data_IF_706449650094
#
_entry.id   IF_706449650094
#
_cell.length_a   1.000
_cell.length_b   1.000
_cell.length_c   1.000
_cell.angle_alpha   90.00
_cell.angle_beta   90.00
_cell.angle_gamma   90.00
#
_symmetry.space_group_name_H-M   'P 1'
#
loop_
_entity.id
_entity.type
_entity.pdbx_description
1 polymer ?
#
# COMPACT_ATOMS: atom_id res chain seq x y z
N UNK A 1 3.66 -0.25 25.92
CA UNK A 1 4.74 0.83 25.66
C UNK A 1 4.03 1.40 24.33
N UNK A 2 3.66 2.76 24.21
CA UNK A 2 3.73 3.39 22.46
C UNK A 2 4.77 3.85 22.36
N UNK A 3 5.75 3.73 20.82
CA UNK A 3 6.14 4.37 20.09
C UNK A 3 6.22 5.17 18.98
N UNK A 4 6.64 6.48 18.66
CA UNK A 4 5.75 7.63 17.22
C UNK A 4 7.66 7.62 17.33
N UNK A 5 7.96 7.88 15.95
CA UNK A 5 8.48 7.82 15.42
C UNK A 5 7.86 8.78 13.63
N UNK A 6 8.58 10.35 13.37
CA UNK A 6 7.92 11.03 12.47
C UNK A 6 9.69 11.52 11.97
N UNK A 7 9.70 11.69 11.13
CA UNK A 7 10.84 12.29 10.38
C UNK A 7 10.62 13.33 9.57
N UNK A 8 9.08 13.85 9.30
CA UNK A 8 8.78 14.56 8.24
C UNK A 8 9.20 16.18 8.82
N UNK A 9 8.94 16.47 10.05
CA UNK A 9 9.29 17.85 10.27
C UNK A 9 10.81 17.85 10.15
N UNK A 10 11.70 17.08 9.62
CA UNK A 10 13.42 17.17 9.12
C UNK A 10 13.54 16.84 8.05
N UNK A 11 12.37 16.26 7.68
CA UNK A 11 12.50 15.80 5.79
C UNK A 11 11.54 16.34 5.31
N UNK A 12 11.67 17.96 4.81
CA UNK A 12 10.55 18.74 4.10
C UNK A 12 11.66 18.97 2.45
N UNK A 13 10.97 19.71 1.88
CA UNK A 13 11.46 19.99 0.22
C UNK A 13 12.64 20.76 0.08
N UNK A 14 12.97 21.77 1.03
CA UNK A 14 14.26 22.52 0.86
C UNK A 14 15.71 21.85 1.54
N UNK A 15 15.70 20.61 2.10
CA UNK A 15 16.39 20.00 2.24
C UNK A 15 17.34 19.50 1.10
N UNK A 16 18.52 19.79 0.93
CA UNK A 16 19.88 19.85 0.25
C UNK A 16 19.69 17.83 0.55
N UNK A 17 20.31 17.13 -0.84
CA UNK A 17 20.22 15.77 -0.98
C UNK A 17 21.44 15.38 -0.10
N UNK A 18 22.43 16.25 0.05
CA UNK A 18 23.92 15.65 1.36
C UNK A 18 23.25 15.63 2.62
N UNK A 19 21.89 16.76 3.31
CA UNK A 19 21.68 16.60 4.24
C UNK A 19 20.35 15.18 4.30
N UNK A 20 19.84 15.16 3.43
CA UNK A 20 18.71 13.69 2.97
C UNK A 20 19.56 12.78 3.92
N UNK A 21 20.80 12.30 3.38
CA UNK A 21 21.21 11.27 3.61
C UNK A 21 21.51 10.75 5.15
N UNK A 22 22.68 11.86 5.48
CA UNK A 22 22.52 12.58 6.82
C UNK A 22 20.95 12.34 8.14
N UNK A 23 20.32 12.96 7.76
CA UNK A 23 19.13 12.85 8.35
C UNK A 23 18.33 11.34 8.21
N UNK A 24 18.25 10.49 7.01
CA UNK A 24 17.57 9.38 6.88
C UNK A 24 18.21 8.19 7.61
N UNK A 25 20.05 8.43 7.91
CA UNK A 25 20.74 7.63 8.22
C UNK A 25 20.51 7.88 10.09
N UNK A 26 20.24 8.84 10.48
CA UNK A 26 20.48 9.71 11.75
C UNK A 26 18.97 9.25 12.44
N UNK A 27 17.65 9.05 11.38
CA UNK A 27 16.69 8.29 11.69
C UNK A 27 16.36 7.02 11.97
N UNK A 28 17.39 6.25 10.94
CA UNK A 28 17.20 4.87 10.90
C UNK A 28 18.28 4.44 12.61
N UNK A 29 19.15 4.98 12.81
CA UNK A 29 19.71 4.79 14.04
C UNK A 29 19.40 4.99 15.43
N UNK A 30 17.98 5.86 15.76
CA UNK A 30 17.49 6.45 16.62
C UNK A 30 16.24 5.69 16.78
N UNK A 31 15.37 5.13 15.02
CA UNK A 31 14.56 3.87 15.79
C UNK A 31 15.19 2.33 16.24
N UNK A 32 16.20 1.96 15.60
CA UNK A 32 17.07 0.99 16.09
C UNK A 32 17.35 1.06 17.42
N UNK A 33 17.75 2.09 17.89
CA UNK A 33 18.85 2.52 19.59
C UNK A 33 17.31 2.21 20.80
N UNK A 34 16.22 2.99 19.62
CA UNK A 34 14.75 2.94 20.54
C UNK A 34 14.32 1.64 20.79
N UNK A 35 14.15 0.74 19.71
CA UNK A 35 13.73 -0.60 19.82
C UNK A 35 14.69 -1.16 20.55
N UNK A 36 16.08 -1.49 20.43
CA UNK A 36 16.79 -2.12 21.64
C UNK A 36 16.82 -1.65 22.57
N UNK A 37 16.83 -0.32 23.10
CA UNK A 37 16.90 0.02 24.67
C UNK A 37 16.04 -0.58 25.30
N UNK A 38 14.97 -1.39 24.95
CA UNK A 38 13.63 -1.34 25.85
C UNK A 38 13.61 -3.00 25.80
N UNK A 39 14.64 -3.91 25.79
CA UNK A 39 15.03 -5.46 26.11
C UNK A 39 13.73 -6.44 25.78
N UNK A 40 13.16 -6.01 24.63
CA UNK A 40 11.93 -7.12 24.46
C UNK A 40 10.72 -6.84 25.51
N UNK A 41 10.69 -5.92 26.29
CA UNK A 41 9.91 -5.41 27.19
C UNK A 41 8.55 -5.05 26.09
N UNK A 42 7.37 -5.15 26.49
CA UNK A 42 5.70 -5.03 25.70
C UNK A 42 5.13 -3.74 25.01
N UNK A 43 5.41 -4.28 23.60
CA UNK A 43 5.25 -2.61 22.85
C UNK A 43 3.99 -3.39 22.62
N UNK A 44 2.86 -2.06 22.86
CA UNK A 44 1.41 -2.41 22.32
C UNK A 44 1.69 -1.20 21.43
N UNK A 45 2.09 -0.38 20.75
CA UNK A 45 1.98 0.37 19.51
C UNK A 45 3.09 1.07 18.82
N UNK A 46 3.60 0.56 16.86
CA UNK A 46 4.81 1.33 16.75
C UNK A 46 4.12 2.14 16.03
N UNK A 47 4.22 3.31 15.95
CA UNK A 47 4.00 3.94 14.62
C UNK A 47 5.29 4.24 14.19
N UNK A 48 5.41 4.35 12.59
CA UNK A 48 6.86 5.24 11.94
C UNK A 48 5.80 5.61 10.71
N UNK A 49 6.55 6.86 10.38
CA UNK A 49 6.61 7.42 9.33
C UNK A 49 7.99 8.24 8.84
N UNK A 50 8.17 7.43 7.58
CA UNK A 50 9.21 7.68 6.73
C UNK A 50 9.16 9.13 5.15
N UNK A 51 9.44 10.43 5.24
CA UNK A 51 9.38 10.86 4.25
C UNK A 51 10.25 10.28 3.17
N UNK A 52 11.58 9.84 3.21
CA UNK A 52 12.55 9.63 2.43
C UNK A 52 12.64 8.38 2.30
N UNK A 53 13.44 7.55 1.29
CA UNK A 53 13.52 5.99 1.24
C UNK A 53 14.28 5.61 2.42
N UNK A 54 14.01 4.55 3.25
CA UNK A 54 15.56 4.28 4.07
C UNK A 54 15.60 2.40 3.92
N UNK A 55 15.29 2.32 2.23
CA UNK A 55 15.44 0.92 1.99
C UNK A 55 14.67 -0.03 2.86
N UNK A 56 14.40 -1.47 2.00
CA UNK A 56 14.19 -2.83 2.88
C UNK A 56 14.69 -3.27 4.08
N UNK A 57 15.92 -3.00 4.44
CA UNK A 57 16.77 -3.75 5.08
C UNK A 57 16.22 -3.21 6.80
N UNK A 58 16.10 -1.68 6.84
CA UNK A 58 15.73 -1.29 8.41
C UNK A 58 14.19 -1.73 8.27
N UNK A 59 13.32 -1.40 7.17
CA UNK A 59 12.10 -1.87 7.46
C UNK A 59 11.58 -3.14 8.02
N UNK A 60 12.36 -4.05 7.15
CA UNK A 60 12.13 -5.46 7.59
C UNK A 60 12.65 -5.97 8.95
N UNK A 61 13.56 -5.28 9.53
CA UNK A 61 14.34 -5.48 10.72
C UNK A 61 13.27 -4.59 11.96
N UNK A 62 12.72 -3.86 11.47
CA UNK A 62 11.77 -3.04 12.17
C UNK A 62 10.49 -3.63 12.47
N UNK A 63 9.75 -4.50 11.67
CA UNK A 63 8.72 -5.28 11.42
C UNK A 63 9.16 -6.72 12.40
N UNK A 64 10.40 -7.03 12.14
CA UNK A 64 10.77 -8.86 13.17
C UNK A 64 10.71 -8.56 14.05
N UNK A 65 11.28 -6.77 14.73
CA UNK A 65 11.66 -6.61 16.25
C UNK A 65 10.45 -6.71 17.20
N UNK A 66 9.19 -5.99 16.35
CA UNK A 66 8.19 -5.42 17.13
C UNK A 66 7.27 -6.82 16.47
N UNK A 67 7.26 -7.86 16.11
CA UNK A 67 6.15 -8.22 15.96
C UNK A 67 6.97 -9.56 16.91
N UNK A 68 8.44 -9.54 17.27
CA UNK A 68 8.37 -10.39 18.35
C UNK A 68 8.18 -10.08 19.58
N UNK A 69 7.68 -8.78 20.16
CA UNK A 69 7.51 -8.08 21.26
C UNK A 69 5.50 -8.15 21.72
N UNK A 70 4.46 -8.92 21.28
CA UNK A 70 3.73 -9.25 20.82
C UNK A 70 2.64 -7.94 21.03
N UNK A 71 2.97 -7.16 19.58
CA UNK A 71 2.69 -5.80 19.64
C UNK A 71 0.92 -6.02 18.82
N UNK A 72 0.27 -5.13 19.40
CA UNK A 72 -1.03 -4.68 18.95
C UNK A 72 -1.42 -4.12 17.40
N UNK A 73 -0.92 -3.20 17.55
CA UNK A 73 -0.66 -1.68 16.50
C UNK A 73 0.55 -1.29 15.58
N UNK A 74 0.55 -1.86 14.42
CA UNK A 74 2.31 -1.65 13.61
C UNK A 74 1.36 -0.72 12.45
N UNK A 75 1.97 0.58 12.23
CA UNK A 75 1.61 1.56 11.54
C UNK A 75 3.02 2.07 10.90
N UNK A 76 3.17 1.42 9.57
CA UNK A 76 4.75 2.36 8.75
C UNK A 76 3.75 2.70 7.48
N UNK A 77 4.51 4.19 7.59
CA UNK A 77 4.29 5.08 6.48
C UNK A 77 5.26 5.43 5.86
N UNK A 78 5.93 4.70 4.83
CA UNK A 78 7.38 4.85 4.31
C UNK A 78 7.07 5.03 2.79
N UNK A 79 7.60 6.56 2.47
CA UNK A 79 7.62 6.75 1.30
C UNK A 79 8.67 7.54 0.59
N UNK A 80 9.01 7.66 -0.97
CA UNK A 80 10.48 8.56 -1.57
C UNK A 80 9.76 9.51 -2.12
N UNK A 81 9.42 10.62 -1.45
CA UNK A 81 9.26 11.74 -2.17
C UNK A 81 10.22 12.69 -3.02
N UNK A 82 10.13 12.04 -4.55
CA UNK A 82 10.69 12.20 -5.38
C UNK A 82 10.96 13.84 -5.97
N UNK A 83 9.55 14.53 -5.55
CA UNK A 83 9.22 15.78 -6.42
C UNK A 83 9.58 17.02 -5.83
N UNK A 84 10.85 16.54 -4.81
CA UNK A 84 12.15 17.51 -4.28
C UNK A 84 12.98 17.96 -5.29
N UNK A 85 13.20 19.30 -6.14
CA UNK A 85 13.76 20.07 -6.75
C UNK A 85 15.48 19.23 -6.91
N UNK A 86 15.77 18.61 -7.45
CA UNK A 86 17.22 18.23 -7.90
C UNK A 86 17.75 19.43 -8.27
N UNK A 87 18.65 19.76 -7.37
CA UNK A 87 19.85 20.79 -8.04
C UNK A 87 20.40 20.53 -8.93
N UNK A 88 20.21 21.72 -9.96
CA UNK A 88 20.41 21.84 -11.57
C UNK A 88 22.17 21.48 -11.39
N UNK A 89 22.34 20.45 -10.74
CA UNK A 89 24.05 20.18 -10.59
C UNK A 89 24.32 19.19 -10.05
N UNK A 90 24.40 17.92 -10.84
CA UNK A 90 25.12 17.13 -10.38
C UNK A 90 24.49 15.74 -11.44
N UNK A 91 25.86 15.10 -12.19
CA UNK A 91 25.07 13.93 -12.88
C UNK A 91 24.26 12.86 -12.72
N UNK A 92 23.59 12.23 -13.77
CA UNK A 92 22.93 11.49 -13.06
C UNK A 92 23.30 9.77 -13.17
N UNK A 93 24.64 9.53 -12.35
CA UNK A 93 25.01 8.49 -12.18
C UNK A 93 25.13 8.57 -10.33
N UNK A 94 23.62 7.88 -9.71
CA UNK A 94 23.90 7.65 -8.46
C UNK A 94 23.19 6.54 -8.62
N UNK A 95 23.37 4.77 -8.80
CA UNK A 95 22.73 3.86 -8.31
C UNK A 95 22.10 4.47 -6.91
N UNK A 96 21.21 4.74 -7.01
CA UNK A 96 20.42 4.38 -5.15
C UNK A 96 19.80 3.09 -5.45
N UNK A 97 20.19 2.52 -4.57
CA UNK A 97 20.32 1.19 -3.94
C UNK A 97 18.78 1.18 -3.84
N UNK A 98 17.96 0.38 -5.46
CA UNK A 98 17.26 -0.44 -5.28
C UNK A 98 17.09 -1.60 -4.58
N UNK A 99 17.71 -1.48 -3.24
CA UNK A 99 17.49 -2.80 -2.69
C UNK A 99 15.69 -2.69 -2.09
N UNK A 100 15.33 -3.59 -3.26
CA UNK A 100 13.69 -4.35 -3.06
C UNK A 100 13.64 -5.11 -1.90
N UNK A 101 12.36 -4.62 -0.96
CA UNK A 101 11.47 -6.01 -0.12
C UNK A 101 11.40 -6.99 -0.94
N UNK A 102 12.15 -7.56 -1.89
CA UNK A 102 12.01 -8.68 -2.70
C UNK A 102 10.31 -9.90 -2.15
N UNK A 103 10.70 -9.77 -0.67
CA UNK A 103 9.71 -10.39 -0.24
C UNK A 103 9.19 -9.59 1.11
N UNK A 104 7.94 -9.61 1.57
CA UNK A 104 7.74 -9.67 3.35
C UNK A 104 6.41 -10.87 3.71
N UNK A 105 6.56 -11.12 5.16
CA UNK A 105 6.10 -12.23 5.74
C UNK A 105 5.99 -11.05 6.74
N UNK A 106 4.28 -11.46 7.65
CA UNK A 106 3.99 -10.52 8.76
C UNK A 106 3.12 -11.79 9.18
N UNK A 107 3.82 -12.35 10.06
CA UNK A 107 3.55 -13.41 11.02
C UNK A 107 3.24 -12.95 12.83
N UNK A 108 1.45 -13.03 13.19
CA UNK A 108 1.12 -12.69 14.42
C UNK A 108 -0.15 -12.65 15.26
N UNK A 109 0.00 -13.31 16.19
CA UNK A 109 -1.37 -14.06 16.63
C UNK A 109 -1.55 -12.86 17.82
N UNK A 110 -0.29 -11.71 18.05
CA UNK A 110 -0.91 -10.70 19.14
C UNK A 110 -1.94 -9.11 17.95
N UNK A 111 -1.20 -8.73 16.54
CA UNK A 111 -1.52 -7.99 15.90
C UNK A 111 -3.02 -7.87 15.72
N UNK A 112 -3.58 -6.98 15.81
CA UNK A 112 -5.31 -6.73 15.90
C UNK A 112 -5.53 -5.33 14.79
N UNK A 113 -4.11 -4.26 14.61
CA UNK A 113 -4.23 -2.93 13.87
C UNK A 113 -2.96 -3.03 12.71
N UNK A 114 -2.89 -3.35 11.67
CA UNK A 114 -1.95 -3.18 10.79
C UNK A 114 -1.93 -2.22 9.45
N UNK A 115 -1.14 -1.09 9.93
CA UNK A 115 -1.44 -0.31 8.41
C UNK A 115 0.02 0.03 8.06
N UNK A 116 0.40 -0.25 6.42
CA UNK A 116 1.34 -0.45 5.38
C UNK A 116 1.11 0.47 4.42
N UNK A 117 1.74 1.40 4.56
CA UNK A 117 1.65 2.67 3.27
C UNK A 117 3.21 2.84 2.71
N UNK A 118 3.34 2.54 1.38
CA UNK A 118 4.61 2.56 1.16
C UNK A 118 4.26 2.71 -0.60
N UNK A 119 4.52 4.31 -0.69
CA UNK A 119 4.61 5.41 -1.70
C UNK A 119 5.95 5.39 -2.12
N UNK A 120 5.99 4.21 -2.28
CA UNK A 120 7.76 4.25 -3.00
C UNK A 120 7.41 4.00 -4.76
N UNK A 121 8.07 4.98 -5.50
CA UNK A 121 8.41 4.58 -6.93
C UNK A 121 8.90 3.33 -7.20
N UNK A 122 8.12 2.09 -7.45
CA UNK A 122 9.19 0.91 -8.32
C UNK A 122 8.82 0.28 -9.70
N UNK A 123 9.58 0.04 -10.19
CA UNK A 123 9.69 -0.13 -11.41
C UNK A 123 9.51 -1.45 -11.66
N UNK A 124 9.66 -2.52 -9.85
CA UNK A 124 9.45 -3.82 -10.00
C UNK A 124 8.72 -4.21 -8.99
N UNK A 125 7.51 -5.52 -9.29
CA UNK A 125 6.92 -5.91 -8.30
C UNK A 125 7.49 -6.40 -6.48
N UNK A 126 6.53 -6.42 -5.45
CA UNK A 126 7.20 -7.80 -4.65
C UNK A 126 7.58 -9.05 -5.18
N UNK A 127 8.45 -9.54 -5.06
CA UNK A 127 8.27 -11.45 -5.57
C UNK A 127 6.75 -11.84 -4.75
N UNK A 128 6.94 -11.65 -3.02
CA UNK A 128 5.72 -12.44 -2.32
C UNK A 128 5.51 -11.45 -1.39
N UNK A 129 4.32 -11.48 -0.96
CA UNK A 129 3.62 -11.04 0.52
C UNK A 129 2.95 -12.11 0.95
N UNK A 130 2.73 -11.65 2.57
CA UNK A 130 1.91 -13.18 3.20
C UNK A 130 1.50 -12.55 4.38
N UNK A 131 0.46 -13.02 4.75
CA UNK A 131 -0.05 -12.54 6.25
C UNK A 131 -0.29 -13.56 7.09
N UNK A 132 -0.09 -14.03 8.11
CA UNK A 132 -0.82 -15.04 8.83
C UNK A 132 -0.63 -14.21 10.32
N UNK A 133 -1.94 -13.55 10.56
CA UNK A 133 -2.21 -12.71 11.50
C UNK A 133 -3.67 -12.69 12.11
N UNK A 134 -4.10 -13.68 12.80
CA UNK A 134 -5.35 -14.14 12.62
C UNK A 134 -6.20 -13.37 13.67
N UNK A 135 -5.87 -12.69 14.54
CA UNK A 135 -6.28 -11.42 15.54
C UNK A 135 -6.89 -10.45 15.08
N UNK A 136 -6.30 -9.99 13.89
CA UNK A 136 -6.30 -8.75 12.89
C UNK A 136 -7.78 -8.33 12.76
N UNK A 137 -8.15 -7.06 13.07
CA UNK A 137 -9.33 -6.41 13.04
C UNK A 137 -9.41 -5.55 12.16
N UNK A 138 -8.42 -4.76 11.33
CA UNK A 138 -7.95 -3.61 10.91
C UNK A 138 -6.74 -3.74 9.94
N UNK A 139 -6.99 -3.67 8.91
CA UNK A 139 -6.34 -4.15 7.73
C UNK A 139 -6.05 -2.56 6.79
N UNK A 140 -4.71 -1.92 6.62
CA UNK A 140 -4.61 -1.09 5.31
C UNK A 140 -3.49 -1.62 4.77
N UNK A 141 -3.33 -1.31 3.17
CA UNK A 141 -2.44 -1.71 2.86
C UNK A 141 -2.33 -0.94 1.79
N UNK A 142 -1.25 0.03 1.52
CA UNK A 142 -0.72 0.27 0.08
C UNK A 142 0.52 0.69 -0.38
N UNK A 143 0.95 -0.58 -1.50
CA UNK A 143 1.74 -0.87 -2.37
C UNK A 143 1.82 -0.69 -3.72
N UNK A 144 2.70 -1.40 -4.41
CA UNK A 144 2.68 -1.96 -5.98
C UNK A 144 1.88 -3.59 -5.52
N UNK A 145 1.77 -4.04 -6.43
CA UNK A 145 1.13 -5.73 -6.47
C UNK A 145 2.09 -6.06 -6.20
N UNK A 146 2.21 -7.30 -5.60
CA UNK A 146 3.08 -8.48 -5.31
C UNK A 146 2.49 -9.33 -6.95
N UNK A 147 3.82 -10.29 -7.13
CA UNK A 147 3.77 -11.17 -8.29
C UNK A 147 2.85 -12.12 -7.61
N UNK A 148 2.74 -12.98 -6.29
CA UNK A 148 1.91 -13.81 -5.65
C UNK A 148 1.86 -13.11 -3.94
N UNK A 149 0.78 -13.79 -3.61
CA UNK A 149 0.59 -13.89 -1.67
C UNK A 149 0.55 -15.29 -1.76
N UNK A 150 1.22 -15.58 -1.12
CA UNK A 150 1.35 -17.31 -1.19
C UNK A 150 0.42 -17.67 0.40
N UNK A 151 0.06 -16.39 1.25
CA UNK A 151 -0.98 -17.13 2.48
C UNK A 151 -1.51 -15.62 2.65
N UNK A 152 -2.84 -15.63 3.11
CA UNK A 152 -3.36 -14.28 3.67
C UNK A 152 -4.61 -14.91 4.82
N UNK A 153 -4.16 -15.03 5.88
CA UNK A 153 -5.10 -15.48 6.99
C UNK A 153 -5.51 -14.47 7.80
N UNK A 154 -6.83 -14.02 8.03
CA UNK A 154 -7.46 -12.56 8.23
C UNK A 154 -8.93 -13.01 8.82
N UNK A 155 -8.93 -14.07 9.51
CA UNK A 155 -10.47 -14.73 9.79
C UNK A 155 -11.50 -13.64 10.83
N UNK A 156 -10.86 -12.96 11.82
CA UNK A 156 -11.49 -11.73 12.89
C UNK A 156 -11.32 -10.27 11.66
N UNK A 157 -10.98 -10.12 10.73
CA UNK A 157 -10.71 -8.92 9.95
C UNK A 157 -12.20 -8.31 9.91
N UNK A 158 -12.57 -6.88 10.15
CA UNK A 158 -13.93 -6.32 10.30
C UNK A 158 -13.59 -5.31 8.86
N UNK A 159 -12.28 -4.29 8.90
CA UNK A 159 -12.41 -3.39 8.40
C UNK A 159 -11.22 -3.60 7.29
N UNK A 160 -11.13 -3.28 6.21
CA UNK A 160 -10.17 -3.26 5.17
C UNK A 160 -9.79 -1.98 4.39
N UNK A 161 -8.61 -1.40 4.14
CA UNK A 161 -8.56 -0.30 2.75
C UNK A 161 -7.47 -0.34 1.85
N UNK A 162 -7.41 -0.63 0.69
CA UNK A 162 -6.34 -1.11 -0.11
C UNK A 162 -6.08 -0.16 -1.02
N UNK A 163 -4.77 0.73 -1.48
CA UNK A 163 -4.84 1.14 -2.39
C UNK A 163 -3.48 0.16 -3.48
N UNK A 164 -3.90 -0.01 -3.80
CA UNK A 164 -2.51 -1.42 -4.56
C UNK A 164 -2.56 -1.03 -6.05
N UNK A 165 -1.16 -1.08 -6.42
CA UNK A 165 -0.87 -0.04 -7.74
C UNK A 165 -0.35 -1.10 -8.58
N UNK A 166 -0.51 -1.35 -9.90
CA UNK A 166 0.04 -1.79 -10.91
C UNK A 166 1.31 -0.83 -11.67
N UNK A 167 2.07 -1.27 -12.18
CA UNK A 167 2.79 -0.38 -13.00
C UNK A 167 2.68 0.04 -14.05
N UNK A 168 2.80 1.03 -14.75
CA UNK A 168 2.42 1.82 -16.40
C UNK A 168 2.84 0.58 -17.26
N UNK A 169 3.79 -0.14 -16.84
CA UNK A 169 3.92 -1.30 -17.70
C UNK A 169 3.00 -2.39 -18.22
N UNK A 170 2.34 -2.74 -17.09
CA UNK A 170 1.57 -3.72 -16.50
C UNK A 170 0.14 -3.41 -17.17
N UNK A 171 -0.17 -2.18 -16.85
CA UNK A 171 -1.53 -1.26 -17.41
C UNK A 171 -1.63 -1.72 -18.46
N UNK A 172 -0.48 -1.01 -19.51
CA UNK A 172 -0.52 -1.00 -20.82
C UNK A 172 -0.51 -2.69 -21.46
N UNK A 173 0.43 -3.29 -20.90
CA UNK A 173 -0.09 -5.07 -20.81
C UNK A 173 -1.21 -5.27 -20.81
N UNK A 174 -1.82 -5.72 -19.84
CA UNK A 174 -3.36 -5.68 -19.15
C UNK A 174 -4.11 -4.90 -20.28
N UNK A 175 -4.12 -4.14 -21.26
CA UNK A 175 -5.01 -3.32 -21.61
C UNK A 175 -4.97 -3.80 -23.55
N UNK A 176 -3.52 -4.07 -23.51
CA UNK A 176 -3.48 -4.73 -24.85
C UNK A 176 -4.08 -6.22 -25.11
N UNK A 177 -5.24 -6.17 -26.03
CA UNK A 177 -6.05 -7.66 -25.91
C UNK A 177 -5.44 -8.49 -26.47
N UNK A 178 -5.83 -9.88 -26.41
CA UNK A 178 -5.05 -10.97 -26.82
C UNK A 178 -4.88 -10.90 -28.73
N UNK A 179 -5.56 -10.03 -29.28
CA UNK A 179 -5.32 -10.11 -30.71
C UNK A 179 -4.08 -9.29 -31.39
N UNK A 180 -3.31 -8.29 -30.66
CA UNK A 180 -2.51 -7.63 -30.60
C UNK A 180 -1.24 -8.02 -30.72
N UNK A 181 -0.52 -9.47 -31.12
CA UNK A 181 0.24 -10.17 -31.18
C UNK A 181 1.97 -8.89 -30.74
N UNK A 182 1.98 -8.49 -29.78
CA UNK A 182 2.82 -7.52 -29.10
C UNK A 182 3.39 -9.25 -28.05
N UNK A 183 4.52 -9.86 -28.68
CA UNK A 183 5.56 -11.05 -28.39
C UNK A 183 5.68 -10.79 -27.16
N UNK A 184 4.88 -11.84 -26.30
CA UNK A 184 5.33 -11.96 -25.13
C UNK A 184 7.08 -11.59 -24.32
N UNK A 185 7.08 -10.43 -23.58
CA UNK A 185 8.34 -9.99 -23.40
C UNK A 185 8.52 -10.47 -21.83
N UNK A 186 9.10 -11.96 -22.19
CA UNK A 186 9.41 -12.87 -21.52
C UNK A 186 10.16 -12.00 -19.95
N UNK A 187 9.19 -11.98 -19.21
CA UNK A 187 9.47 -11.76 -17.83
C UNK A 187 8.99 -10.22 -17.37
N UNK A 188 7.88 -9.64 -17.59
CA UNK A 188 7.07 -9.34 -16.95
C UNK A 188 5.87 -9.47 -16.48
N UNK A 189 5.74 -10.52 -15.12
CA UNK A 189 4.30 -10.82 -14.79
C UNK A 189 3.64 -9.78 -14.10
N UNK A 190 2.32 -10.20 -14.71
CA UNK A 190 1.03 -9.21 -14.12
C UNK A 190 0.64 -9.87 -12.75
N UNK A 191 1.19 -9.12 -11.46
CA UNK A 191 0.92 -9.97 -10.58
C UNK A 191 -0.02 -10.44 -9.77
N UNK A 192 -0.28 -11.14 -9.38
CA UNK A 192 -1.66 -12.10 -9.14
C UNK A 192 -1.76 -11.70 -7.11
N UNK A 193 -2.72 -10.74 -7.31
CA UNK A 193 -3.59 -10.11 -6.00
C UNK A 193 -4.76 -11.14 -5.13
N UNK A 194 -5.14 -12.68 -6.32
CA UNK A 194 -6.29 -13.24 -5.95
C UNK A 194 -6.60 -13.90 -4.90
N UNK A 195 -5.61 -14.52 -4.05
CA UNK A 195 -5.61 -14.30 -2.97
C UNK A 195 -4.97 -13.41 -1.55
N UNK A 196 -4.88 -12.14 -1.96
CA UNK A 196 -5.55 -11.11 -0.89
C UNK A 196 -6.40 -10.74 -0.75
N UNK A 197 -6.96 -10.20 -2.10
CA UNK A 197 -8.07 -10.02 -1.85
C UNK A 197 -8.95 -10.75 -1.86
N UNK A 198 -9.09 -12.34 -2.03
CA UNK A 198 -10.34 -13.45 -1.47
C UNK A 198 -9.97 -13.09 0.43
N UNK A 199 -8.91 -13.07 1.35
CA UNK A 199 -8.48 -13.00 1.91
C UNK A 199 -9.27 -12.06 2.72
N UNK A 200 -9.36 -10.78 2.34
CA UNK A 200 -10.49 -10.09 2.81
C UNK A 200 -12.05 -9.59 2.35
N UNK A 201 -12.54 -11.41 2.17
CA UNK A 201 -13.89 -11.11 1.66
C UNK A 201 -14.67 -11.08 3.02
N UNK A 202 -14.05 -11.57 3.74
CA UNK A 202 -15.59 -10.92 5.10
C UNK A 202 -15.61 -9.82 5.86
N UNK A 203 -15.19 -8.61 5.08
CA UNK A 203 -14.97 -7.51 5.86
C UNK A 203 -16.30 -7.25 6.05
N UNK A 204 -17.33 -6.25 6.71
CA UNK A 204 -18.04 -5.08 7.11
C UNK A 204 -17.57 -3.70 6.49
N UNK A 205 -16.84 -3.50 6.35
CA UNK A 205 -16.31 -1.81 5.90
C UNK A 205 -14.98 -2.47 4.75
N UNK A 206 -15.10 -1.80 3.52
CA UNK A 206 -13.96 -1.46 2.49
C UNK A 206 -13.63 -0.50 1.97
N UNK A 207 -12.60 0.06 2.02
CA UNK A 207 -12.34 1.21 1.24
C UNK A 207 -11.14 0.65 -0.16
N UNK A 208 -11.21 1.22 -1.12
CA UNK A 208 -10.45 0.91 -2.20
C UNK A 208 -10.07 2.19 -3.18
N UNK A 209 -9.09 2.33 -3.72
CA UNK A 209 -8.45 3.15 -4.52
C UNK A 209 -9.04 2.66 -5.86
N UNK A 210 -9.39 3.60 -6.75
CA UNK A 210 -9.07 3.44 -8.33
C UNK A 210 -8.20 2.14 -8.85
N UNK A 211 -6.94 2.60 -8.81
CA UNK A 211 -5.86 1.54 -8.57
C UNK A 211 -5.97 0.41 -8.26
N UNK A 212 -6.79 0.35 -7.21
CA UNK A 212 -7.47 -1.16 -6.52
C UNK A 212 -8.14 -2.04 -7.42
N UNK A 213 -9.37 -1.20 -8.07
CA UNK A 213 -10.26 -1.43 -8.55
C UNK A 213 -9.58 -2.10 -10.02
N UNK A 214 -8.74 -1.07 -10.65
CA UNK A 214 -8.05 -1.79 -12.17
C UNK A 214 -7.25 -3.38 -11.75
N UNK A 215 -6.23 -3.58 -10.14
CA UNK A 215 -5.97 -4.78 -9.47
C UNK A 215 -6.73 -5.61 -9.34
N UNK A 216 -8.21 -5.27 -9.19
CA UNK A 216 -9.26 -6.67 -9.48
C UNK A 216 -9.79 -6.98 -10.56
N UNK A 217 -9.56 -6.02 -11.70
CA UNK A 217 -10.10 -6.31 -13.06
C UNK A 217 -9.18 -7.13 -13.89
N UNK A 218 -8.18 -7.20 -13.37
CA UNK A 218 -6.95 -7.40 -14.23
C UNK A 218 -6.00 -9.20 -13.22
N UNK A 219 -5.84 -8.33 -12.03
CA UNK A 219 -5.18 -9.26 -11.35
C UNK A 219 -5.93 -10.20 -10.47
N UNK A 220 -7.27 -10.20 -10.11
CA UNK A 220 -7.54 -11.44 -9.65
C UNK A 220 -9.27 -11.59 -10.43
N UNK A 221 -8.73 -13.29 -10.08
CA UNK A 221 -10.12 -14.61 -11.24
C UNK A 221 -9.65 -15.15 -10.07
N UNK A 222 -11.07 -15.82 -9.47
CA UNK A 222 -12.39 -14.82 -9.91
C UNK A 222 -12.39 -13.81 -9.15
N UNK A 223 -13.81 -12.61 -9.53
CA UNK A 223 -13.95 -11.97 -9.22
C UNK A 223 -13.98 -12.04 -7.45
N UNK A 224 -13.61 -11.47 -6.53
CA UNK A 224 -14.58 -11.68 -4.82
C UNK A 224 -15.88 -11.22 -4.74
N UNK A 225 -16.60 -12.61 -3.67
CA UNK A 225 -17.59 -12.17 -3.50
C UNK A 225 -17.50 -11.43 -1.99
N UNK A 226 -18.11 -10.68 -1.83
CA UNK A 226 -18.11 -9.85 -0.36
C UNK A 226 -19.65 -9.97 0.44
N UNK A 227 -19.65 -10.60 1.04
CA UNK A 227 -21.32 -11.37 1.62
C UNK A 227 -21.91 -10.42 2.88
N UNK A 228 -20.44 -9.91 3.28
CA UNK A 228 -20.66 -9.16 4.75
C UNK A 228 -20.56 -7.62 4.89
N UNK A 229 -20.38 -6.93 3.53
CA UNK A 229 -19.62 -5.88 3.32
C UNK A 229 -21.59 -5.16 3.46
N UNK A 230 -20.66 -3.50 3.95
CA UNK A 230 -21.89 -3.01 4.34
C UNK A 230 -22.07 -1.61 4.11
N UNK A 231 -20.82 -1.20 3.78
CA UNK A 231 -20.03 0.03 3.41
C UNK A 231 -18.87 -0.03 2.60
N UNK A 232 -19.25 0.21 1.49
CA UNK A 232 -17.67 0.39 0.63
C UNK A 232 -17.67 2.05 0.01
N UNK A 233 -16.46 2.38 0.29
CA UNK A 233 -16.04 3.67 -0.29
C UNK A 233 -14.58 3.64 -1.26
N UNK A 234 -15.33 4.22 -2.15
CA UNK A 234 -13.88 3.83 -3.44
C UNK A 234 -13.45 5.42 -3.72
N UNK A 235 -12.17 5.49 -2.83
CA UNK A 235 -11.14 6.82 -3.58
C UNK A 235 -10.93 6.81 -4.96
N UNK A 236 -11.86 7.72 -5.98
CA UNK A 236 -11.32 7.97 -7.17
C UNK A 236 -10.95 8.99 -7.54
N UNK A 237 -10.30 9.33 -8.68
CA UNK A 237 -10.02 10.41 -9.21
C UNK A 237 -11.65 10.75 -10.97
N UNK A 238 -11.51 11.75 -11.05
CA UNK A 238 -12.74 12.31 -11.71
C UNK A 238 -12.90 11.32 -13.45
N UNK A 239 -11.97 10.80 -14.08
CA UNK A 239 -11.67 10.25 -15.16
C UNK A 239 -11.48 8.75 -15.40
N UNK A 240 -12.20 7.95 -14.28
CA UNK A 240 -12.13 6.39 -13.84
C UNK A 240 -12.90 5.25 -14.34
N UNK A 241 -12.84 4.55 -15.43
CA UNK A 241 -13.61 3.59 -15.92
C UNK A 241 -14.35 2.50 -14.79
N UNK A 242 -15.73 2.45 -14.59
CA UNK A 242 -15.99 2.18 -13.50
C UNK A 242 -16.78 0.45 -14.09
N UNK A 243 -16.22 -0.07 -15.07
CA UNK A 243 -16.51 -1.77 -15.60
C UNK A 243 -16.41 -2.44 -14.25
N UNK A 244 -15.27 -2.55 -13.56
CA UNK A 244 -14.53 -3.45 -12.36
C UNK A 244 -15.00 -3.23 -11.11
N UNK A 245 -15.52 -1.98 -10.95
CA UNK A 245 -16.69 -1.36 -10.07
C UNK A 245 -18.09 -2.01 -10.37
N UNK A 246 -18.64 -2.03 -11.14
CA UNK A 246 -20.33 -2.70 -11.37
C UNK A 246 -19.94 -4.19 -11.63
N UNK A 247 -19.02 -4.79 -11.85
CA UNK A 247 -18.61 -6.21 -11.40
C UNK A 247 -18.55 -6.65 -10.14
N UNK A 248 -17.79 -5.41 -9.88
CA UNK A 248 -17.44 -5.68 -7.98
C UNK A 248 -18.73 -5.71 -7.32
N UNK A 249 -19.80 -4.69 -7.13
CA UNK A 249 -20.95 -4.65 -6.87
C UNK A 249 -21.79 -5.63 -7.10
N UNK A 250 -22.09 -6.40 -8.15
CA UNK A 250 -22.68 -7.38 -8.36
C UNK A 250 -22.64 -8.05 -7.52
N UNK A 251 -21.30 -8.51 -6.75
CA UNK A 251 -21.11 -9.08 -5.84
C UNK A 251 -20.79 -8.59 -4.41
N UNK A 252 -21.84 -7.68 -3.74
CA UNK A 252 -22.36 -7.32 -2.55
C UNK A 252 -23.28 -7.27 -2.77
N UNK A 253 -23.92 -8.25 -1.97
CA UNK A 253 -25.22 -8.47 -2.10
C UNK A 253 -26.04 -7.30 -0.79
N UNK A 254 -25.07 -7.62 0.48
CA UNK A 254 -25.74 -6.99 1.99
C UNK A 254 -24.87 -5.15 1.76
N UNK A 255 -24.83 -5.16 0.93
CA UNK A 255 -24.27 -3.52 0.80
C UNK A 255 -25.09 -2.52 1.01
N UNK A 256 -25.22 -1.54 2.06
CA UNK A 256 -25.87 -0.65 2.78
C UNK A 256 -25.36 0.84 2.01
N UNK A 257 -23.84 0.97 2.03
CA UNK A 257 -23.82 2.46 1.93
C UNK A 257 -22.85 2.14 0.97
N UNK A 258 -22.77 2.65 -0.10
CA UNK A 258 -21.42 3.73 -1.34
C UNK A 258 -21.38 4.59 -1.26
N UNK A 259 -20.22 5.13 -0.64
CA UNK A 259 -19.58 6.33 -0.84
C UNK A 259 -18.34 6.86 -2.00
N UNK A 260 -18.09 7.83 -2.72
CA UNK A 260 -17.28 8.22 -3.74
C UNK A 260 -16.30 9.29 -2.94
N UNK A 261 -15.29 9.04 -2.31
CA UNK A 261 -14.47 9.89 -1.98
C UNK A 261 -13.64 10.49 -3.49
N UNK A 262 -13.97 11.46 -4.00
CA UNK A 262 -13.14 12.26 -4.91
C UNK A 262 -11.94 12.98 -4.56
N UNK A 263 -10.66 12.72 -4.81
CA UNK A 263 -9.17 13.29 -4.97
C UNK A 263 -9.30 14.79 -5.30
N UNK A 264 -9.75 16.05 -4.76
CA UNK A 264 -9.50 17.23 -4.83
C UNK A 264 -8.48 18.05 -5.69
N UNK A 265 -7.36 17.16 -5.84
CA UNK A 265 -5.94 17.65 -6.55
C UNK A 265 -6.20 18.29 -8.36
N UNK A 266 -7.21 18.04 -8.38
CA UNK A 266 -7.83 18.63 -10.23
C UNK A 266 -8.79 19.93 -10.15
N UNK A 267 -9.34 20.08 -9.13
CA UNK A 267 -10.37 21.17 -9.27
C UNK A 267 -9.03 22.55 -9.38
N UNK A 268 -8.02 22.96 -9.08
CA UNK A 268 -7.07 23.95 -9.58
C UNK A 268 -6.96 23.56 -10.93
N UNK A 269 -7.06 23.44 -11.97
CA UNK A 269 -6.68 23.14 -13.26
C UNK A 269 -8.19 22.50 -14.59
N UNK A 270 -9.52 22.29 -13.82
CA UNK A 270 -10.85 22.61 -14.29
C UNK A 270 -11.59 23.53 -13.80
N UNK A 271 -12.10 24.38 -14.58
CA UNK A 271 -13.15 25.39 -14.14
C UNK A 271 -14.19 24.96 -13.43
N UNK A 272 -15.14 25.93 -12.15
CA UNK A 272 -16.39 25.36 -11.84
C UNK A 272 -17.48 25.14 -12.96
N UNK A 273 -17.58 23.82 -12.83
CA UNK A 273 -18.49 23.58 -13.15
C UNK A 273 -18.98 21.81 -12.81
N UNK A 274 -20.42 21.25 -12.79
CA UNK A 274 -20.36 19.65 -12.87
C UNK A 274 -19.91 18.92 -11.50
N UNK A 275 -20.27 18.03 -10.90
CA UNK A 275 -21.16 17.15 -10.83
C UNK A 275 -21.62 17.34 -9.08
N UNK A 276 -22.87 17.06 -9.13
CA UNK A 276 -23.51 16.81 -7.93
C UNK A 276 -24.53 15.19 -8.40
N UNK A 277 -24.26 14.00 -7.60
CA UNK A 277 -24.87 12.81 -8.34
C UNK A 277 -25.63 12.41 -7.20
N UNK A 278 -26.92 12.67 -7.03
CA UNK A 278 -27.92 11.98 -6.22
C UNK A 278 -28.21 10.57 -6.41
N UNK A 279 -28.14 9.42 -5.71
CA UNK A 279 -28.34 8.30 -6.12
C UNK A 279 -29.70 8.55 -5.97
N UNK A 280 -30.66 7.56 -6.79
CA UNK A 280 -32.58 7.01 -6.08
C UNK A 280 -32.26 5.60 -6.40
#
# INVERSE_FOLDING_TARGET
MNLEFDDSIRMHPGVRRQERDKIRRCFIRLVDSKLDLHRNGPLNRLSIKCKDDVGPAPVIRWISKVLNRHVTELVLNISSHWSWPLSSEVDSSVTMCQEFWESCSVSSITLMRLTFRFKQMVYDNPKSVSFDTPNLVYFEYSDAIADTYPNVNFPLLVEASLDLRMTHEQIGQAKLSDDDIAKEKEGTMVGNATVLLMGICNVKKLYLSDNTLEVLAFCCKPMPVYNNLVHLTIKTHPNVEWESLTALLKNCQNLETLVFEVAKYILYFMSADTLLFHAK
#
